data_IF_062455683645
#
_entry.id   IF_062455683645
#
_cell.length_a   1.000
_cell.length_b   1.000
_cell.length_c   1.000
_cell.angle_alpha   90.00
_cell.angle_beta   90.00
_cell.angle_gamma   90.00
#
_symmetry.space_group_name_H-M   'P 1'
#
loop_
_entity.id
_entity.type
_entity.pdbx_description
1 polymer ?
#
# COMPACT_ATOMS: atom_id res chain seq x y z
N UNK A 1 4.76 -10.39 15.15
CA UNK A 1 6.09 -9.51 14.72
C UNK A 1 4.81 -8.50 14.60
N UNK A 2 5.13 -7.18 14.73
CA UNK A 2 4.21 -5.99 14.73
C UNK A 2 3.55 -5.42 13.45
N UNK A 3 4.05 -5.57 12.26
CA UNK A 3 3.19 -5.59 10.93
C UNK A 3 2.07 -6.57 11.28
N UNK A 4 1.67 -7.11 12.02
CA UNK A 4 1.23 -8.21 12.08
C UNK A 4 -0.54 -7.12 12.62
N UNK A 5 0.01 -6.28 13.29
CA UNK A 5 -1.63 -5.52 14.10
C UNK A 5 -2.17 -4.04 12.75
N UNK A 6 -1.29 -3.76 11.68
CA UNK A 6 -2.05 -2.91 10.99
C UNK A 6 -2.86 -3.71 9.63
N UNK A 7 -1.78 -4.25 9.74
CA UNK A 7 -2.39 -5.47 8.76
C UNK A 7 -3.68 -6.29 9.22
N UNK A 8 -4.17 -6.50 10.46
CA UNK A 8 -5.29 -7.32 10.87
C UNK A 8 -6.08 -6.02 11.33
N UNK A 9 -5.56 -4.81 11.69
CA UNK A 9 -6.84 -3.59 11.80
C UNK A 9 -7.42 -3.43 10.48
N UNK A 10 -6.60 -3.14 8.94
CA UNK A 10 -7.24 -2.78 7.69
C UNK A 10 -7.89 -4.21 7.93
N UNK A 11 -7.45 -5.19 7.45
CA UNK A 11 -8.58 -6.73 6.84
C UNK A 11 -9.74 -5.93 7.74
N UNK A 12 -9.40 -5.77 8.89
CA UNK A 12 -11.12 -5.73 10.03
C UNK A 12 -12.25 -4.61 9.68
N UNK A 13 -11.18 -3.07 8.83
CA UNK A 13 -11.56 -2.30 8.42
C UNK A 13 -12.46 -2.17 7.23
N UNK A 14 -11.58 -3.31 6.37
CA UNK A 14 -12.51 -3.52 5.24
C UNK A 14 -13.69 -3.93 5.09
N UNK A 15 -13.70 -4.93 5.78
CA UNK A 15 -14.82 -5.88 6.46
C UNK A 15 -15.76 -5.22 7.05
N UNK A 16 -15.58 -4.63 7.94
CA UNK A 16 -16.61 -3.72 8.76
C UNK A 16 -17.16 -2.58 8.49
N UNK A 17 -16.14 -1.98 7.58
CA UNK A 17 -16.45 -0.66 7.02
C UNK A 17 -16.72 -0.57 5.69
N UNK A 18 -17.50 -0.67 4.91
CA UNK A 18 -17.23 -0.16 3.71
C UNK A 18 -17.17 1.26 3.19
N UNK A 19 -17.20 2.06 3.91
CA UNK A 19 -16.62 3.62 3.70
C UNK A 19 -15.37 4.18 3.68
N UNK A 20 -14.68 2.93 4.37
CA UNK A 20 -12.69 2.62 4.69
C UNK A 20 -12.33 2.04 3.62
N UNK A 21 -13.34 1.50 2.46
CA UNK A 21 -11.83 0.96 1.33
C UNK A 21 -11.51 1.94 0.70
N UNK A 22 -10.61 1.87 0.50
CA UNK A 22 -9.63 2.98 -0.51
C UNK A 22 -9.95 1.83 -1.88
N UNK A 23 -10.18 3.18 -2.37
CA UNK A 23 -10.28 2.66 -4.49
C UNK A 23 -9.14 2.74 -4.83
N UNK A 24 -8.90 1.74 -5.77
CA UNK A 24 -7.66 1.45 -6.33
C UNK A 24 -8.21 0.82 -7.42
N UNK A 25 -7.91 1.53 -8.48
CA UNK A 25 -7.64 1.27 -9.48
C UNK A 25 -6.26 0.82 -10.36
N UNK A 26 -6.69 -0.38 -10.53
CA UNK A 26 -5.12 -1.32 -11.62
C UNK A 26 -5.81 -1.43 -13.19
N UNK A 27 -4.87 -0.95 -13.96
CA UNK A 27 -5.26 -0.97 -15.19
C UNK A 27 -6.53 -0.98 -15.71
N UNK A 28 -7.49 -1.96 -15.70
CA UNK A 28 -8.79 -1.32 -16.35
C UNK A 28 -9.64 -1.86 -14.98
N UNK A 29 -9.45 -2.76 -14.10
CA UNK A 29 -10.21 -3.14 -13.01
C UNK A 29 -10.10 -1.70 -11.59
N UNK A 30 -11.22 -2.09 -11.41
CA UNK A 30 -12.02 -1.00 -10.32
C UNK A 30 -11.94 -2.38 -9.40
N UNK A 31 -10.75 -2.17 -8.26
CA UNK A 31 -10.65 -3.72 -7.03
C UNK A 31 -11.53 -3.45 -6.29
N UNK A 32 -12.57 -4.29 -6.02
CA UNK A 32 -13.23 -4.73 -4.62
C UNK A 32 -11.94 -5.75 -4.35
N UNK A 33 -12.54 -5.52 -2.56
CA UNK A 33 -11.61 -5.80 -1.88
C UNK A 33 -11.39 -7.99 -2.06
N UNK A 34 -10.18 -8.39 -2.24
CA UNK A 34 -10.01 -9.56 -2.27
C UNK A 34 -10.03 -10.02 -4.23
N UNK A 35 -10.64 -8.83 -5.07
CA UNK A 35 -10.92 -9.18 -6.32
C UNK A 35 -9.17 -9.80 -6.43
N UNK A 36 -9.35 -11.12 -7.79
CA UNK A 36 -8.44 -11.60 -8.33
C UNK A 36 -7.84 -10.51 -9.56
N UNK A 37 -6.60 -10.14 -9.94
CA UNK A 37 -6.03 -9.48 -10.61
C UNK A 37 -4.60 -10.46 -11.57
N UNK A 38 -4.86 -10.66 -12.35
CA UNK A 38 -3.54 -11.01 -13.38
C UNK A 38 -2.67 -10.54 -13.01
N UNK A 39 -0.96 -11.02 -12.44
CA UNK A 39 -0.11 -10.73 -12.87
C UNK A 39 0.33 -9.37 -13.49
N UNK A 40 0.08 -9.75 -15.22
CA UNK A 40 0.79 -9.01 -16.54
C UNK A 40 -0.28 -7.75 -15.69
N UNK A 41 -1.44 -7.82 -15.30
CA UNK A 41 -2.53 -6.95 -15.47
C UNK A 41 -2.03 -5.49 -14.42
N UNK A 42 -1.18 -6.26 -12.88
CA UNK A 42 -0.65 -5.39 -11.73
C UNK A 42 0.69 -4.97 -11.54
N UNK A 43 1.30 -4.95 -12.51
CA UNK A 43 2.49 -4.52 -12.67
C UNK A 43 2.91 -2.68 -13.21
N UNK A 44 1.79 -2.18 -12.78
CA UNK A 44 2.13 -0.60 -12.29
C UNK A 44 1.20 -0.14 -11.13
N UNK A 45 1.46 0.37 -10.51
CA UNK A 45 0.89 0.80 -9.20
C UNK A 45 -0.57 0.94 -9.20
N UNK A 46 -1.42 0.70 -8.35
CA UNK A 46 -2.74 1.60 -8.71
C UNK A 46 -2.87 2.73 -8.68
N UNK A 47 -4.04 3.19 -9.50
CA UNK A 47 -4.39 5.07 -9.10
C UNK A 47 -4.80 4.84 -7.91
N UNK A 48 -5.05 5.76 -7.02
CA UNK A 48 -6.02 5.95 -6.07
C UNK A 48 -6.66 6.96 -5.41
N UNK A 49 -8.09 6.53 -5.10
CA UNK A 49 -9.19 7.91 -4.52
C UNK A 49 -9.35 7.25 -3.12
N UNK A 50 -9.70 8.29 -2.41
CA UNK A 50 -10.38 7.95 -1.05
C UNK A 50 -10.84 9.26 -0.95
N UNK A 51 -12.17 9.05 0.05
CA UNK A 51 -12.79 10.19 0.79
C UNK A 51 -11.85 10.96 1.84
N UNK A 52 -10.72 11.57 1.48
CA UNK A 52 -9.92 12.22 3.04
C UNK A 52 -10.68 12.96 3.93
N UNK A 53 -9.97 12.89 5.21
CA UNK A 53 -10.89 13.70 6.18
C UNK A 53 -10.28 15.79 5.81
N UNK A 54 -9.16 15.71 5.24
CA UNK A 54 -8.45 16.62 4.72
C UNK A 54 -8.25 17.08 3.41
N UNK A 55 -8.90 17.68 2.63
CA UNK A 55 -8.96 18.33 1.16
C UNK A 55 -7.67 18.82 0.95
N UNK A 56 -7.02 20.01 1.43
CA UNK A 56 -5.23 19.74 1.50
C UNK A 56 -4.67 19.51 1.92
N UNK A 57 -4.93 18.00 2.81
CA UNK A 57 -4.20 17.69 3.49
C UNK A 57 -2.95 16.25 2.45
N UNK A 58 -1.51 16.12 2.69
CA UNK A 58 -1.23 15.52 2.33
C UNK A 58 -1.13 13.69 2.64
N UNK A 59 -0.75 12.65 2.23
CA UNK A 59 -0.97 11.72 2.49
C UNK A 59 0.57 11.03 1.82
N UNK A 60 0.10 9.43 2.24
CA UNK A 60 0.77 8.07 1.93
C UNK A 60 0.56 7.17 2.16
N UNK A 61 0.67 6.60 0.97
CA UNK A 61 0.63 5.26 0.66
C UNK A 61 1.58 3.83 0.90
N UNK A 62 1.16 2.83 1.43
CA UNK A 62 2.16 1.58 1.93
C UNK A 62 1.64 0.01 1.50
N UNK A 63 2.52 -0.38 0.32
CA UNK A 63 1.31 -1.69 0.27
C UNK A 63 2.50 -2.58 0.46
N UNK A 64 1.72 -4.23 0.33
CA UNK A 64 2.84 -5.20 1.41
C UNK A 64 1.70 -6.47 0.73
N UNK A 65 3.10 -7.31 0.14
CA UNK A 65 2.52 -8.86 0.42
C UNK A 65 2.59 -9.34 1.45
N UNK A 66 1.04 -9.92 1.95
CA UNK A 66 1.65 -10.21 3.37
C UNK A 66 1.77 -12.08 3.31
N UNK A 67 1.53 -12.66 2.18
CA UNK A 67 1.63 -14.07 2.03
C UNK A 67 2.77 -14.73 1.50
N UNK A 68 3.77 -13.78 1.35
CA UNK A 68 5.21 -14.15 0.93
C UNK A 68 6.04 -15.24 1.69
N UNK A 69 6.80 -16.36 0.94
CA UNK A 69 6.55 -16.82 0.09
C UNK A 69 5.37 -17.60 -0.75
N UNK A 70 4.87 -18.37 0.22
CA UNK A 70 3.83 -18.83 0.02
C UNK A 70 2.57 -18.83 0.80
N UNK A 71 1.67 -18.80 0.91
CA UNK A 71 0.04 -18.04 1.81
C UNK A 71 0.14 -19.25 2.80
N UNK A 72 0.81 -19.92 2.51
CA UNK A 72 0.83 -21.28 3.19
C UNK A 72 1.81 -21.50 4.63
N UNK A 73 3.28 -21.03 4.15
CA UNK A 73 4.40 -20.72 4.15
C UNK A 73 5.02 -19.32 4.25
N UNK A 74 4.41 -17.99 5.46
CA UNK A 74 4.74 -16.55 4.84
C UNK A 74 5.95 -16.31 5.20
N UNK A 75 7.31 -17.30 5.41
CA UNK A 75 8.34 -17.04 6.49
C UNK A 75 9.17 -15.89 6.08
N UNK A 76 8.81 -15.02 4.56
CA UNK A 76 9.39 -14.17 3.88
C UNK A 76 8.37 -12.78 4.47
N UNK A 77 6.77 -13.00 4.44
CA UNK A 77 6.25 -12.13 4.42
C UNK A 77 6.35 -10.94 5.82
N UNK A 78 5.72 -9.70 6.06
CA UNK A 78 5.11 -9.06 5.01
C UNK A 78 6.38 -8.95 3.83
N UNK A 79 6.10 -8.57 2.58
CA UNK A 79 7.41 -8.08 1.92
C UNK A 79 6.51 -6.53 1.55
N UNK A 80 7.90 -5.42 1.51
CA UNK A 80 7.25 -4.50 1.29
C UNK A 80 7.11 -4.05 -0.74
N UNK A 81 6.10 -3.86 -1.08
CA UNK A 81 5.62 -3.47 -2.36
C UNK A 81 5.49 -2.00 -2.96
N UNK A 82 5.35 -1.03 -1.86
CA UNK A 82 5.25 0.05 -2.43
C UNK A 82 5.31 1.09 -1.00
N UNK A 83 5.99 2.11 -1.06
CA UNK A 83 5.59 3.51 0.24
C UNK A 83 6.07 4.86 -1.06
N UNK A 84 5.19 5.19 -1.16
CA UNK A 84 4.79 6.80 -1.36
C UNK A 84 4.32 7.78 -0.96
N UNK A 85 4.84 8.51 -0.16
CA UNK A 85 4.74 9.22 0.32
C UNK A 85 4.19 10.56 -0.71
N UNK A 86 3.90 11.91 0.15
CA UNK A 86 3.26 13.33 -0.55
C UNK A 86 2.30 12.97 -2.27
N UNK A 87 1.51 12.23 -1.55
CA UNK A 87 0.19 11.67 -2.41
C UNK A 87 -1.01 13.39 -1.95
N UNK A 88 -0.87 13.84 -3.01
CA UNK A 88 -1.60 15.43 -2.90
C UNK A 88 -2.79 14.82 -4.04
N UNK A 89 -4.08 15.51 -2.62
CA UNK A 89 -5.30 15.42 -2.67
C UNK A 89 -5.88 16.33 -4.40
N UNK A 90 -6.74 15.71 -5.30
CA UNK A 90 -6.83 16.23 -6.07
C UNK A 90 -9.00 15.80 -5.86
N UNK A 91 -9.47 17.19 -5.92
CA UNK A 91 -10.95 16.57 -5.66
C UNK A 91 -11.41 16.25 -7.13
N UNK A 92 -12.55 15.57 -7.14
CA UNK A 92 -13.28 15.24 -8.33
C UNK A 92 -14.70 15.97 -8.09
N UNK A 93 -15.61 15.94 -9.06
CA UNK A 93 -17.05 17.07 -9.01
C UNK A 93 -17.69 15.86 -8.25
N UNK A 94 -17.74 14.63 -8.44
CA UNK A 94 -18.58 13.36 -8.54
C UNK A 94 -18.43 12.27 -7.75
N UNK A 95 -17.15 12.44 -6.75
CA UNK A 95 -16.28 11.08 -6.83
C UNK A 95 -15.35 11.14 -5.88
N UNK A 96 -14.83 9.75 -5.82
CA UNK A 96 -13.59 9.93 -4.36
C UNK A 96 -12.65 10.93 -4.55
N UNK A 97 -11.91 11.81 -4.02
CA UNK A 97 -10.45 12.63 -4.06
C UNK A 97 -9.47 11.68 -4.48
N UNK A 98 -9.35 12.35 -5.89
CA UNK A 98 -7.61 11.56 -6.06
C UNK A 98 -6.79 11.72 -5.44
N UNK A 99 -5.54 10.37 -5.18
CA UNK A 99 -4.66 10.91 -4.65
C UNK A 99 -3.64 10.75 -5.54
N UNK A 100 -2.96 11.59 -5.92
CA UNK A 100 -1.94 11.89 -7.09
C UNK A 100 -0.28 12.18 -6.30
N UNK A 101 0.22 11.20 -6.99
CA UNK A 101 1.63 11.32 -6.81
C UNK A 101 2.44 12.23 -7.36
N UNK A 102 3.00 13.32 -6.26
CA UNK A 102 4.12 14.55 -6.61
C UNK A 102 5.30 14.22 -6.44
N UNK A 103 5.88 13.47 -5.66
CA UNK A 103 7.85 13.13 -5.17
C UNK A 103 7.59 11.88 -5.48
N UNK A 104 9.11 11.51 -5.44
CA UNK A 104 9.57 10.55 -5.35
C UNK A 104 9.04 9.35 -4.03
N UNK A 105 9.16 8.17 -4.79
CA UNK A 105 9.15 7.49 -3.57
C UNK A 105 10.12 6.86 -2.39
N UNK A 106 9.71 6.44 -1.56
CA UNK A 106 10.39 6.13 -0.24
C UNK A 106 10.61 4.52 -1.03
N UNK A 107 9.82 3.54 -1.28
CA UNK A 107 10.22 2.80 -1.65
C UNK A 107 9.29 2.28 -3.72
N UNK A 108 10.37 2.08 -4.37
CA UNK A 108 9.42 2.37 -5.61
C UNK A 108 8.40 0.95 -5.32
N UNK A 109 7.59 1.04 -5.98
CA UNK A 109 6.15 -0.06 -6.43
C UNK A 109 7.41 -0.91 -7.64
N UNK A 110 6.88 -2.27 -6.85
CA UNK A 110 7.11 -3.67 -7.43
C UNK A 110 5.94 -4.49 -7.94
N UNK A 111 5.65 -4.67 -8.90
CA UNK A 111 4.37 -5.74 -8.94
C UNK A 111 4.11 -6.75 -8.42
N UNK A 112 3.43 -7.52 -8.24
CA UNK A 112 2.86 -9.25 -7.85
C UNK A 112 3.97 -10.08 -8.74
N UNK A 113 4.89 -10.67 -7.91
CA UNK A 113 5.22 -11.89 -8.07
C UNK A 113 5.55 -13.18 -7.06
N UNK A 114 4.81 -13.91 -7.44
CA UNK A 114 4.48 -15.11 -6.33
C UNK A 114 5.48 -16.12 -6.97
N UNK A 115 5.94 -16.78 -6.43
CA UNK A 115 6.44 -18.08 -6.93
C UNK A 115 5.57 -18.93 -8.09
N UNK A 116 6.50 -19.25 -8.83
CA UNK A 116 5.70 -20.56 -9.77
C UNK A 116 5.16 -21.52 -8.94
N UNK A 117 3.55 -21.85 -9.19
CA UNK A 117 2.73 -23.13 -8.51
C UNK A 117 2.26 -22.26 -7.11
N UNK A 118 2.67 -20.91 -6.53
CA UNK A 118 1.84 -20.77 -5.32
C UNK A 118 0.87 -20.19 -5.61
N UNK A 119 -0.11 -20.25 -4.43
CA UNK A 119 -1.36 -19.66 -4.52
C UNK A 119 -1.82 -18.44 -4.34
N UNK A 120 -2.67 -17.52 -5.04
CA UNK A 120 -3.16 -15.81 -4.84
C UNK A 120 -2.14 -15.44 -3.62
N UNK A 121 -1.40 -14.16 -3.85
CA UNK A 121 -0.96 -13.53 -2.46
C UNK A 121 -2.11 -12.49 -2.19
N UNK A 122 -1.78 -12.11 -1.30
CA UNK A 122 -2.70 -10.84 -0.68
C UNK A 122 -1.73 -9.37 -1.03
N UNK A 123 -2.52 -9.08 -2.11
CA UNK A 123 -1.64 -7.31 -1.88
C UNK A 123 -2.32 -6.14 -1.24
N UNK A 124 -1.97 -5.66 0.12
CA UNK A 124 -2.68 -4.59 0.97
C UNK A 124 -2.12 -3.76 0.86
N UNK A 125 -2.76 -2.35 0.67
CA UNK A 125 -2.61 -0.94 0.34
C UNK A 125 -3.06 -0.50 1.57
N UNK A 126 -2.27 0.40 2.23
CA UNK A 126 -2.78 1.37 3.47
C UNK A 126 -2.36 2.82 3.13
N UNK A 127 -3.57 3.28 3.28
CA UNK A 127 -3.57 4.89 3.04
C UNK A 127 -3.48 5.60 4.19
N UNK A 128 -2.40 6.37 4.47
CA UNK A 128 -2.31 7.10 5.85
C UNK A 128 -2.62 8.59 5.96
N UNK A 129 -2.78 9.54 6.55
CA UNK A 129 -2.22 11.05 6.57
C UNK A 129 -0.69 11.13 6.79
N UNK A 130 0.12 11.83 6.42
CA UNK A 130 1.27 12.22 6.00
C UNK A 130 1.94 12.94 7.44
N UNK A 131 2.40 12.82 8.35
CA UNK A 131 3.23 13.41 9.33
C UNK A 131 3.80 14.74 8.58
N UNK A 132 3.57 16.17 9.10
CA UNK A 132 3.56 17.44 8.67
C UNK A 132 5.57 17.50 8.59
N UNK A 133 6.04 16.95 9.56
CA UNK A 133 7.26 16.70 8.97
C UNK A 133 8.13 15.42 8.49
N UNK A 134 7.38 14.70 8.05
CA UNK A 134 7.53 13.63 6.89
C UNK A 134 8.95 14.11 6.04
N UNK A 135 10.07 13.55 6.15
CA UNK A 135 11.28 14.06 5.28
C UNK A 135 11.25 12.43 4.05
N UNK A 136 10.55 12.13 3.09
CA UNK A 136 10.92 11.24 1.85
C UNK A 136 12.77 11.13 1.42
N UNK A 137 13.11 12.29 1.97
CA UNK A 137 14.81 11.75 1.29
C UNK A 137 15.57 11.32 2.09
N UNK A 138 15.14 11.19 3.71
CA UNK A 138 15.52 10.45 4.76
C UNK A 138 15.75 9.47 4.78
N UNK A 139 14.28 8.60 3.64
CA UNK A 139 14.30 6.92 3.87
C UNK A 139 14.28 6.74 2.46
N UNK A 140 14.16 7.78 1.29
CA UNK A 140 14.31 6.75 0.12
C UNK A 140 16.12 6.77 -0.48
N UNK A 141 16.18 4.87 -1.18
CA UNK A 141 17.46 5.58 -1.45
C UNK A 141 18.30 6.61 -2.33
N UNK A 142 19.60 6.59 -2.18
CA UNK A 142 20.36 7.61 -2.70
C UNK A 142 20.22 7.42 -4.46
N UNK A 143 19.83 8.99 -5.20
CA UNK A 143 20.08 8.75 -6.34
C UNK A 143 18.72 8.37 -6.97
N UNK A 144 17.64 8.17 -6.03
CA UNK A 144 16.21 8.02 -7.17
C UNK A 144 16.72 6.20 -7.32
N UNK A 145 17.71 5.64 -6.94
CA UNK A 145 17.68 4.24 -7.18
C UNK A 145 16.43 3.54 -6.16
N UNK A 146 16.65 2.49 -7.15
CA UNK A 146 15.04 1.29 -6.37
C UNK A 146 15.65 0.99 -5.26
N UNK A 147 14.32 0.28 -4.34
CA UNK A 147 14.72 -0.43 -2.65
C UNK A 147 15.08 -1.22 -3.28
N UNK A 148 16.39 -1.58 -2.75
CA UNK A 148 16.52 -2.94 -2.69
C UNK A 148 15.68 -4.26 -2.11
N UNK A 149 15.51 -5.36 -2.66
CA UNK A 149 14.56 -6.53 -2.11
C UNK A 149 15.03 -7.05 -0.68
N UNK A 150 16.43 -6.87 -0.24
CA UNK A 150 16.55 -7.03 0.89
C UNK A 150 15.88 -6.27 1.86
N UNK A 151 15.66 -5.31 1.54
CA UNK A 151 15.24 -4.00 2.43
C UNK A 151 13.83 -4.12 2.72
N UNK A 152 12.95 -5.74 1.65
CA UNK A 152 11.81 -5.12 1.39
C UNK A 152 11.15 -6.44 2.47
N UNK A 153 11.83 -7.67 2.57
CA UNK A 153 11.41 -8.95 3.19
C UNK A 153 11.67 -8.53 4.77
N UNK A 154 10.75 -9.15 5.03
CA UNK A 154 10.01 -9.13 6.63
C UNK A 154 9.61 -7.90 7.17
N UNK A 155 9.08 -7.06 6.24
CA UNK A 155 9.01 -5.61 6.63
C UNK A 155 8.04 -5.56 7.55
N UNK A 156 8.81 -4.69 8.46
CA UNK A 156 8.26 -4.50 9.90
C UNK A 156 6.94 -3.07 9.97
N UNK A 157 5.85 -3.30 9.49
CA UNK A 157 4.97 -1.89 9.24
C UNK A 157 4.84 -1.37 10.79
N UNK A 158 4.78 -1.89 11.64
CA UNK A 158 4.64 -1.52 12.85
C UNK A 158 5.54 -0.60 13.18
N UNK A 159 7.17 -1.07 13.61
CA UNK A 159 8.13 -0.23 13.15
C UNK A 159 8.16 0.79 13.06
N UNK A 160 7.89 0.94 11.51
CA UNK A 160 8.18 1.66 10.92
C UNK A 160 7.32 3.01 11.02
N UNK A 161 5.99 2.35 11.21
CA UNK A 161 4.62 3.68 11.65
C UNK A 161 4.83 4.29 12.83
N UNK A 162 5.86 3.35 13.96
CA UNK A 162 6.46 3.93 14.91
C UNK A 162 7.17 5.16 14.91
N UNK A 163 8.45 4.78 13.56
CA UNK A 163 9.65 5.60 13.38
C UNK A 163 9.27 7.09 12.90
N UNK A 164 8.32 6.92 11.98
CA UNK A 164 7.75 8.20 11.40
C UNK A 164 6.47 8.80 11.90
N UNK A 165 6.24 7.93 13.25
CA UNK A 165 5.17 8.87 13.71
C UNK A 165 3.36 8.98 13.41
N UNK A 166 3.33 7.79 12.04
CA UNK A 166 2.26 7.71 11.44
C UNK A 166 1.09 7.51 12.52
N UNK A 167 -0.26 8.23 12.20
CA UNK A 167 -1.29 8.00 12.88
C UNK A 167 -1.78 6.47 12.32
N UNK A 168 -3.39 6.56 12.76
CA UNK A 168 -3.71 5.41 12.10
C UNK A 168 -4.37 5.23 10.95
N UNK A 169 -4.57 3.61 10.66
CA UNK A 169 -4.69 3.60 8.99
C UNK A 169 -6.34 4.55 8.38
N UNK A 170 -6.00 5.35 7.32
CA UNK A 170 -7.22 6.01 7.47
C UNK A 170 -8.41 4.89 6.51
N UNK A 171 -7.70 4.18 5.88
CA UNK A 171 -8.37 3.68 4.40
C UNK A 171 -7.28 2.38 3.89
N UNK A 172 -8.09 1.23 3.82
CA UNK A 172 -7.40 0.29 2.98
C UNK A 172 -8.35 -0.35 2.05
N UNK A 173 -7.19 -1.24 1.36
CA UNK A 173 -8.31 -2.22 0.23
C UNK A 173 -7.10 -3.24 -0.44
N UNK A 174 -7.12 -4.18 -0.90
CA UNK A 174 -6.25 -5.51 -1.19
C UNK A 174 -7.02 -6.13 -2.23
N UNK A 175 -5.95 -6.77 -3.30
CA UNK A 175 -6.35 -7.88 -4.12
C UNK A 175 -5.58 -9.05 -3.98
N UNK A 176 -5.80 -9.75 -5.11
CA UNK A 176 -5.26 -11.05 -4.79
C UNK A 176 -4.78 -11.37 -6.88
N UNK A 177 -3.20 -11.88 -6.44
CA UNK A 177 -2.74 -12.11 -7.52
C UNK A 177 -1.41 -13.23 -7.67
N UNK A 178 -1.52 -14.01 -8.67
CA UNK A 178 -0.25 -15.05 -8.85
C UNK A 178 0.44 -14.96 -9.83
#
# INVERSE_FOLDING_TARGET
MPANKSVKTALSLIENDKSKTLRLTVGKYSVEPGQFIPKADAQSPPELAFNVPRPSGTYMVIGLDIDAPFPSFGVLGPVLHWIQPDLNTQPTENGPTKLKVTAPFVANYIGPAPPPGSAPHRYVFFLYEQPADFDGKKYAPPGGKNLSNWHRMRYDLGAWEKEIKLGPVLAANYFLSN
#
